data_IF_115021424136
#
_entry.id   IF_115021424136
#
_cell.length_a   1.000
_cell.length_b   1.000
_cell.length_c   1.000
_cell.angle_alpha   90.00
_cell.angle_beta   90.00
_cell.angle_gamma   90.00
#
_symmetry.space_group_name_H-M   'P 1'
#
loop_
_entity.id
_entity.type
_entity.pdbx_description
1 polymer ?
#
# COMPACT_ATOMS: atom_id res chain seq x y z
N UNK A 1 8.24 6.51 1.65
CA UNK A 1 7.00 7.36 0.83
C UNK A 1 6.79 6.36 -0.26
N UNK A 2 5.88 7.15 -0.72
CA UNK A 2 5.12 6.39 -2.14
C UNK A 2 6.51 5.81 -3.19
N UNK A 3 6.24 4.93 -4.01
CA UNK A 3 7.31 4.65 -5.49
C UNK A 3 7.08 3.93 -6.31
N UNK A 4 6.26 3.42 -5.99
CA UNK A 4 5.54 2.99 -7.27
C UNK A 4 4.17 2.34 -7.45
N UNK A 5 3.46 2.66 -8.47
CA UNK A 5 2.20 2.21 -9.21
C UNK A 5 1.84 1.05 -10.11
N UNK A 6 1.82 -0.09 -9.98
CA UNK A 6 1.90 -1.12 -10.98
C UNK A 6 0.89 -0.83 -12.36
N UNK A 7 1.94 -0.66 -13.05
CA UNK A 7 0.34 0.12 -14.21
C UNK A 7 0.08 -1.71 -14.89
N UNK A 8 0.78 -2.91 -14.63
CA UNK A 8 -0.02 -4.32 -14.62
C UNK A 8 -0.89 -4.95 -13.88
N UNK A 9 -0.76 -4.04 -12.48
CA UNK A 9 -1.99 -4.61 -11.45
C UNK A 9 -3.21 -3.50 -11.41
N UNK A 10 -2.79 -2.39 -11.94
CA UNK A 10 -3.48 -0.90 -11.39
C UNK A 10 -4.89 -1.35 -12.23
N UNK A 11 -6.08 -1.12 -11.56
CA UNK A 11 -7.69 -0.89 -12.76
C UNK A 11 -7.94 0.26 -12.43
N UNK A 12 -7.62 1.68 -12.06
CA UNK A 12 -8.04 2.70 -12.17
C UNK A 12 -9.23 3.47 -11.32
N UNK A 13 -9.13 2.54 -10.49
CA UNK A 13 -10.25 2.46 -9.20
C UNK A 13 -10.26 4.07 -8.17
N UNK A 14 -8.53 4.53 -8.48
CA UNK A 14 -8.48 5.54 -8.37
C UNK A 14 -9.00 5.84 -6.20
N UNK A 15 -8.97 4.53 -5.80
CA UNK A 15 -8.67 4.45 -4.08
C UNK A 15 -7.68 5.18 -3.57
N UNK A 16 -6.71 5.30 -3.99
CA UNK A 16 -5.07 5.81 -3.61
C UNK A 16 -5.27 7.33 -3.64
N UNK A 17 -5.94 7.88 -4.77
CA UNK A 17 -5.95 9.32 -5.04
C UNK A 17 -6.96 9.98 -3.67
N UNK A 18 -8.30 9.19 -3.81
CA UNK A 18 -9.04 9.21 -2.55
C UNK A 18 -8.73 9.32 -0.99
N UNK A 19 -8.20 8.31 -0.93
CA UNK A 19 -7.65 8.18 0.33
C UNK A 19 -6.31 8.98 1.00
N UNK A 20 -5.69 9.64 0.42
CA UNK A 20 -4.29 10.10 0.42
C UNK A 20 -4.45 11.44 1.24
N UNK A 21 -3.72 11.20 2.42
CA UNK A 21 -3.76 12.84 3.24
C UNK A 21 -3.70 13.77 3.16
N UNK A 22 -2.24 13.59 2.12
CA UNK A 22 -1.83 15.29 1.44
C UNK A 22 -1.58 14.93 0.26
N UNK A 23 -2.60 14.81 -0.38
CA UNK A 23 -2.76 14.77 -1.45
C UNK A 23 -1.61 14.60 -2.74
N UNK A 24 -0.71 13.64 -2.55
CA UNK A 24 0.35 13.07 -3.27
C UNK A 24 -0.21 12.42 -4.87
N UNK A 25 -1.11 12.45 -5.19
CA UNK A 25 -1.30 11.25 -6.30
C UNK A 25 -2.35 12.53 -7.51
N UNK A 26 -2.19 12.76 -8.81
CA UNK A 26 -3.04 13.13 -9.83
C UNK A 26 -3.75 12.61 -10.43
N UNK A 27 -5.41 12.44 -10.37
CA UNK A 27 -5.98 11.61 -11.55
C UNK A 27 -5.94 11.89 -12.71
N UNK A 28 -5.62 10.66 -13.33
CA UNK A 28 -5.70 10.65 -14.97
C UNK A 28 -6.56 10.16 -15.42
N UNK A 29 -7.22 10.76 -16.08
CA UNK A 29 -8.75 10.51 -17.37
C UNK A 29 -8.28 9.30 -18.28
N UNK A 30 -8.58 8.15 -17.64
CA UNK A 30 -9.16 7.05 -18.15
C UNK A 30 -7.54 6.42 -18.25
N UNK A 31 -7.14 6.60 -16.98
CA UNK A 31 -5.98 6.32 -16.86
C UNK A 31 -5.04 5.50 -15.29
N UNK A 32 -4.29 5.48 -15.17
CA UNK A 32 -3.63 5.42 -13.86
C UNK A 32 -3.01 6.53 -13.20
N UNK A 33 -3.51 6.64 -11.84
CA UNK A 33 -2.76 8.00 -11.60
C UNK A 33 -1.70 8.04 -11.31
N UNK A 34 -0.77 9.01 -11.27
CA UNK A 34 0.47 9.46 -11.33
C UNK A 34 1.21 9.64 -9.64
N UNK A 35 2.21 9.38 -9.45
CA UNK A 35 2.44 10.28 -8.46
C UNK A 35 3.20 11.35 -8.69
N UNK A 36 2.55 12.93 -8.00
CA UNK A 36 2.84 14.05 -8.69
C UNK A 36 3.57 14.74 -7.81
N UNK A 37 3.50 14.17 -6.34
CA UNK A 37 3.75 15.24 -5.26
C UNK A 37 4.53 14.02 -3.94
N UNK A 38 5.70 13.70 -4.41
CA UNK A 38 6.33 12.38 -4.17
C UNK A 38 6.93 12.88 -2.66
N UNK A 39 7.34 14.20 -2.67
CA UNK A 39 7.76 14.61 -1.32
C UNK A 39 6.74 15.12 -0.17
N UNK A 40 5.48 15.22 -0.59
CA UNK A 40 4.42 15.35 0.15
C UNK A 40 4.17 14.18 1.32
N UNK A 41 4.16 12.79 0.60
CA UNK A 41 3.94 11.99 1.47
C UNK A 41 4.12 12.13 2.45
N UNK A 42 3.88 11.17 3.31
CA UNK A 42 3.19 11.24 5.11
C UNK A 42 3.78 9.83 5.29
N UNK A 43 4.06 9.12 4.47
CA UNK A 43 4.29 6.98 4.28
C UNK A 43 3.33 6.88 5.58
N UNK A 44 2.03 7.17 4.95
CA UNK A 44 0.90 6.60 6.21
C UNK A 44 0.53 5.04 6.02
N UNK A 45 0.90 4.41 4.58
CA UNK A 45 0.80 3.69 3.96
C UNK A 45 -1.39 3.42 3.36
N UNK A 46 -1.48 3.99 3.94
CA UNK A 46 -3.42 4.32 3.10
C UNK A 46 -3.76 3.84 2.23
N UNK A 47 -2.93 4.62 1.27
CA UNK A 47 -2.99 4.50 -0.32
C UNK A 47 -3.10 2.58 -1.08
N UNK A 48 -1.78 1.84 -0.02
CA UNK A 48 -1.30 0.93 -0.66
C UNK A 48 -2.40 0.23 0.71
N UNK A 49 -2.84 0.08 1.47
CA UNK A 49 -3.65 -0.27 2.07
C UNK A 49 -5.13 -0.24 1.76
N UNK A 50 -5.52 0.47 0.89
CA UNK A 50 -6.94 0.37 0.39
C UNK A 50 -6.30 -0.09 -1.38
N UNK A 51 -6.04 0.06 -1.40
CA UNK A 51 -5.71 -1.03 -3.15
C UNK A 51 -6.21 -1.93 -3.30
N UNK A 52 -7.26 -2.58 -3.96
CA UNK A 52 -7.88 -3.99 -3.85
C UNK A 52 -6.79 -4.94 -4.79
N UNK A 53 -5.94 -4.29 -5.44
CA UNK A 53 -5.17 -4.98 -6.54
C UNK A 53 -3.82 -5.25 -6.24
N UNK A 54 -3.42 -4.74 -4.93
CA UNK A 54 -2.21 -4.40 -5.10
C UNK A 54 -0.84 -3.79 -6.00
N UNK A 55 -1.61 -3.05 -6.36
CA UNK A 55 -0.60 -2.27 -7.01
C UNK A 55 0.09 -1.24 -7.02
N UNK A 56 0.60 -1.03 -5.07
CA UNK A 56 1.21 0.15 -4.73
C UNK A 56 2.02 -0.58 -4.03
N UNK A 57 3.00 0.26 -3.94
CA UNK A 57 4.30 0.06 -2.98
C UNK A 57 4.64 1.53 -1.97
N UNK A 58 4.77 1.10 -1.27
CA UNK A 58 5.16 2.44 0.12
C UNK A 58 6.43 1.77 0.89
N UNK A 59 7.45 2.43 0.64
CA UNK A 59 8.60 2.00 0.96
C UNK A 59 8.57 3.04 2.26
N UNK A 60 9.07 2.18 3.36
CA UNK A 60 9.56 2.42 5.11
C UNK A 60 9.94 3.97 5.15
N UNK A 61 10.99 4.50 4.14
CA UNK A 61 11.68 5.34 4.15
C UNK A 61 10.92 6.70 4.05
N UNK A 62 10.99 7.32 4.69
CA UNK A 62 9.66 8.78 4.67
C UNK A 62 10.41 10.09 4.28
N UNK A 63 12.06 10.25 4.40
CA UNK A 63 12.75 11.08 3.53
C UNK A 63 13.64 11.27 2.45
N UNK A 64 13.84 9.61 2.15
CA UNK A 64 14.92 9.54 1.16
C UNK A 64 14.08 8.30 -0.49
N UNK A 65 14.40 8.79 -1.27
CA UNK A 65 13.94 8.22 -2.30
C UNK A 65 14.77 6.75 -2.51
N UNK A 66 13.99 5.36 -2.67
CA UNK A 66 14.52 4.20 -2.22
C UNK A 66 15.37 3.69 -3.52
N UNK A 67 14.55 4.02 -4.87
CA UNK A 67 14.53 3.70 -6.03
C UNK A 67 14.12 2.83 -6.50
N UNK A 68 13.58 1.65 -5.79
CA UNK A 68 12.98 0.95 -6.42
C UNK A 68 11.92 0.51 -7.62
N UNK A 69 12.16 -0.78 -8.90
CA UNK A 69 11.16 -0.69 -9.62
C UNK A 69 9.99 -1.46 -9.49
N UNK A 70 9.23 -1.49 -10.69
CA UNK A 70 8.09 -2.58 -10.57
C UNK A 70 8.19 -3.84 -10.85
N UNK A 71 9.44 -4.64 -11.59
CA UNK A 71 9.84 -5.05 -11.94
C UNK A 71 10.33 -5.90 -10.59
N UNK A 72 11.11 -5.11 -10.08
CA UNK A 72 11.63 -5.80 -8.78
C UNK A 72 10.55 -5.92 -7.53
N UNK A 73 10.12 -5.14 -7.52
CA UNK A 73 8.93 -5.15 -6.08
C UNK A 73 8.36 -6.98 -6.80
N UNK A 74 7.60 -6.79 -8.12
CA UNK A 74 6.94 -7.88 -8.46
C UNK A 74 7.75 -9.46 -8.32
N UNK A 75 8.97 -9.14 -8.36
CA UNK A 75 9.78 -10.58 -7.84
C UNK A 75 10.12 -10.71 -6.35
N UNK A 76 9.51 -9.95 -5.79
CA UNK A 76 10.28 -9.53 -4.27
C UNK A 76 9.17 -10.09 -3.65
N UNK A 77 7.76 -9.66 -4.35
CA UNK A 77 6.28 -10.12 -3.82
C UNK A 77 5.98 -8.67 -2.63
N UNK A 78 6.94 -7.38 -2.85
CA UNK A 78 6.60 -6.36 -2.33
C UNK A 78 5.50 -5.92 -2.60
N UNK A 79 4.98 -6.08 -3.79
CA UNK A 79 3.73 -5.17 -4.39
C UNK A 79 2.58 -5.34 -3.10
N UNK A 80 1.96 -4.32 -2.34
CA UNK A 80 0.62 -4.72 -1.35
C UNK A 80 1.04 -5.49 -0.03
N UNK A 81 2.42 -5.34 -0.08
CA UNK A 81 2.85 -6.06 1.38
C UNK A 81 2.10 -5.48 2.48
N UNK A 82 2.37 -4.25 2.29
CA UNK A 82 1.87 -3.69 3.76
C UNK A 82 0.51 -4.22 4.01
N UNK A 83 -0.91 -4.38 2.64
CA UNK A 83 -2.22 -4.88 2.93
C UNK A 83 -1.79 -5.93 3.46
N UNK A 84 -1.02 -7.02 2.79
CA UNK A 84 -1.20 -8.19 2.60
C UNK A 84 -0.55 -8.91 4.39
N UNK A 85 -0.07 -7.53 4.91
CA UNK A 85 0.52 -8.26 6.53
C UNK A 85 -0.10 -7.40 7.70
N UNK A 86 -1.56 -6.74 7.22
CA UNK A 86 -2.73 -6.33 8.03
C UNK A 86 -3.86 -7.48 8.23
N UNK A 87 -3.76 -8.15 7.13
CA UNK A 87 -4.48 -9.39 7.11
C UNK A 87 -5.69 -8.93 5.77
N UNK A 88 -5.72 -7.52 5.10
CA UNK A 88 -6.58 -6.93 4.37
C UNK A 88 -6.98 -7.71 2.91
N UNK A 89 -7.96 -8.49 2.83
CA UNK A 89 -8.14 -9.10 1.53
C UNK A 89 -8.88 -10.28 1.69
N UNK A 90 -9.38 -10.97 0.78
CA UNK A 90 -10.12 -12.77 0.59
C UNK A 90 -8.94 -13.53 1.62
N UNK A 91 -8.86 -14.27 2.15
CA UNK A 91 -8.40 -15.21 2.85
C UNK A 91 -6.98 -15.11 3.23
N UNK A 92 -7.05 -13.72 3.63
CA UNK A 92 -5.14 -13.27 3.84
C UNK A 92 -5.81 -13.31 5.60
N UNK A 93 -4.59 -13.45 6.46
CA UNK A 93 -4.46 -13.56 7.65
C UNK A 93 -3.55 -12.17 8.32
N UNK A 94 -3.77 -11.15 9.44
CA UNK A 94 -2.83 -10.43 9.89
C UNK A 94 -1.66 -10.91 10.62
N UNK A 95 -0.22 -10.73 9.96
CA UNK A 95 0.79 -11.19 10.81
C UNK A 95 0.36 -11.03 12.41
N UNK A 96 -0.26 -9.58 12.99
CA UNK A 96 -0.18 -10.42 13.86
C UNK A 96 -1.14 -11.48 14.99
N UNK A 97 -1.73 -12.08 13.87
CA UNK A 97 -2.47 -13.43 14.58
C UNK A 97 -1.21 -14.50 15.06
N UNK A 98 -0.06 -14.34 14.72
CA UNK A 98 0.75 -15.06 15.07
C UNK A 98 1.34 -14.79 16.52
N UNK A 99 1.22 -13.18 16.86
CA UNK A 99 1.54 -12.94 18.16
C UNK A 99 0.72 -13.63 19.08
N UNK A 100 1.37 -13.94 20.84
CA UNK A 100 0.59 -14.68 21.42
C UNK A 100 -0.59 -13.41 22.35
N UNK A 101 0.05 -12.13 22.14
CA UNK A 101 -0.78 -10.89 22.83
C UNK A 101 -2.48 -10.70 22.23
N UNK A 102 -1.87 -11.25 20.83
CA UNK A 102 -3.37 -11.13 19.98
C UNK A 102 -4.47 -12.03 20.17
N UNK A 103 -3.95 -13.54 20.10
CA UNK A 103 -4.50 -14.33 20.44
C UNK A 103 -5.30 -14.10 21.67
N UNK A 104 -4.54 -13.70 22.67
CA UNK A 104 -4.90 -13.06 23.93
C UNK A 104 -5.96 -12.19 24.21
N UNK A 105 -6.15 -10.72 23.61
CA UNK A 105 -7.26 -9.91 22.91
C UNK A 105 -8.28 -10.35 22.40
N UNK A 106 -8.10 -11.71 21.18
CA UNK A 106 -9.55 -12.44 20.69
C UNK A 106 -10.07 -12.74 22.21
N UNK A 107 -9.10 -13.93 23.07
CA UNK A 107 -9.98 -14.47 24.25
C UNK A 107 -10.69 -13.86 25.27
N UNK A 108 -10.09 -12.43 25.13
CA UNK A 108 -10.56 -11.57 26.15
C UNK A 108 -11.85 -10.08 25.38
N UNK A 109 -11.90 -10.43 24.63
CA UNK A 109 -12.90 -9.96 23.59
C UNK A 109 -12.69 -8.65 23.31
N UNK A 110 -11.53 -8.44 23.19
CA UNK A 110 -11.09 -6.66 22.55
C UNK A 110 -10.78 -7.14 21.11
#
# INVERSE_FOLDING_TARGET
MIEVISAARCIECNQCVSVCPTNVFDRVEDGIPVIARQSDCQTCFMCELYCPVDALYVAPDSENIVGVTEAGLEKQGLLGGYREKVGWGKGRQPVASHDYMYKLSLRAGF
#
